data_IF_657515904321
#
_entry.id   IF_657515904321
#
_cell.length_a   1.000
_cell.length_b   1.000
_cell.length_c   1.000
_cell.angle_alpha   90.00
_cell.angle_beta   90.00
_cell.angle_gamma   90.00
#
_symmetry.space_group_name_H-M   'P 1'
#
loop_
_entity.id
_entity.type
_entity.pdbx_description
1 polymer ?
#
# COMPACT_ATOMS: atom_id res chain seq x y z
N UNK A 1 12.36 -4.86 5.82
CA UNK A 1 12.53 -5.43 4.65
C UNK A 1 11.82 -4.39 3.70
N UNK A 2 12.16 -4.20 2.26
CA UNK A 2 11.71 -3.31 1.38
C UNK A 2 10.60 -3.34 0.42
N UNK A 3 10.27 -2.27 0.23
CA UNK A 3 8.96 -2.69 -0.56
C UNK A 3 8.43 -1.51 -1.56
N UNK A 4 7.93 -1.54 -2.54
CA UNK A 4 7.47 -0.71 -3.31
C UNK A 4 6.18 0.15 -3.86
N UNK A 5 5.66 0.96 -3.80
CA UNK A 5 4.28 1.47 -4.34
C UNK A 5 4.55 1.58 -5.97
N UNK A 6 3.40 0.33 -6.45
CA UNK A 6 3.38 0.06 -7.96
C UNK A 6 2.49 0.75 -8.02
N UNK A 7 1.10 1.31 -7.83
CA UNK A 7 -0.72 1.53 -8.07
C UNK A 7 -0.76 2.61 -6.76
N UNK A 8 -1.31 3.26 -7.07
CA UNK A 8 -2.39 4.13 -6.08
C UNK A 8 -3.67 4.66 -7.03
N UNK A 9 -4.64 3.78 -6.34
CA UNK A 9 -6.36 4.53 -6.96
C UNK A 9 -6.73 4.91 -5.48
N UNK A 10 -8.14 6.50 -5.75
CA UNK A 10 -8.75 6.84 -5.13
C UNK A 10 -9.60 5.66 -4.77
N UNK A 11 -10.39 5.46 -3.45
CA UNK A 11 -11.57 4.92 -3.20
C UNK A 11 -12.75 5.75 -3.58
N UNK A 12 -14.12 5.48 -4.35
CA UNK A 12 -15.24 6.02 -5.05
C UNK A 12 -16.09 6.49 -3.63
N UNK A 13 -15.79 5.37 -2.42
CA UNK A 13 -17.08 5.37 -1.69
C UNK A 13 -16.12 6.32 -0.35
N UNK A 14 -14.66 6.28 -0.27
CA UNK A 14 -14.14 7.00 0.88
C UNK A 14 -13.44 7.44 0.99
N UNK A 15 -12.71 9.02 1.40
CA UNK A 15 -11.67 9.50 1.87
C UNK A 15 -10.07 8.86 1.63
N UNK A 16 -10.13 7.69 1.15
CA UNK A 16 -8.87 6.85 1.21
C UNK A 16 -8.02 6.73 0.05
N UNK A 17 -6.88 5.62 0.05
CA UNK A 17 -6.72 5.66 -1.47
C UNK A 17 -5.99 3.55 -1.17
N UNK A 18 -6.16 3.00 -1.83
CA UNK A 18 -5.31 2.02 -2.32
C UNK A 18 -4.34 1.84 -3.25
N UNK A 19 -3.23 1.51 -2.58
CA UNK A 19 -1.85 1.17 -3.26
C UNK A 19 -1.48 -0.34 -3.27
N UNK A 20 -0.95 -0.51 -4.44
CA UNK A 20 -0.22 -1.79 -4.51
C UNK A 20 1.12 -1.59 -4.34
N UNK A 21 1.72 -2.59 -3.43
CA UNK A 21 3.13 -2.93 -2.86
C UNK A 21 3.54 -3.53 -3.17
N UNK A 22 4.53 -3.88 -4.18
CA UNK A 22 5.36 -4.91 -4.21
C UNK A 22 6.50 -5.04 -3.35
N UNK A 23 6.64 -5.96 -2.88
CA UNK A 23 7.28 -6.61 -1.69
C UNK A 23 8.04 -8.26 -2.15
N UNK A 24 9.55 -7.94 -2.25
CA UNK A 24 10.04 -9.41 -2.49
C UNK A 24 9.37 -10.13 -4.06
N UNK A 25 8.73 -11.25 -4.04
CA UNK A 25 8.23 -11.71 -5.09
C UNK A 25 6.80 -11.72 -5.84
N UNK A 26 6.11 -10.79 -4.29
CA UNK A 26 4.83 -11.12 -3.82
C UNK A 26 4.54 -9.57 -4.18
N UNK A 27 2.57 -9.09 -4.17
CA UNK A 27 1.88 -7.72 -4.19
C UNK A 27 1.11 -7.98 -2.92
N UNK A 28 0.61 -6.71 -2.31
CA UNK A 28 0.13 -6.95 -1.27
C UNK A 28 -0.52 -5.81 -1.41
N UNK A 29 -1.89 -5.38 -0.55
CA UNK A 29 -2.29 -4.43 -1.20
C UNK A 29 -2.34 -3.64 0.11
N UNK A 30 -2.35 -1.85 0.25
CA UNK A 30 -1.95 -0.94 1.57
C UNK A 30 -3.62 -0.03 1.49
N UNK A 31 -4.35 0.19 2.04
CA UNK A 31 -5.36 0.77 2.58
C UNK A 31 -4.98 2.13 3.43
N UNK A 32 -5.37 3.46 3.17
CA UNK A 32 -4.35 4.39 3.93
C UNK A 32 -5.35 5.62 3.69
N UNK A 33 -5.15 6.66 4.65
CA UNK A 33 -6.16 7.45 4.32
C UNK A 33 -5.82 8.96 3.28
N UNK A 34 -6.58 9.77 3.30
CA UNK A 34 -6.25 11.11 1.73
C UNK A 34 -5.16 11.80 2.65
N UNK A 35 -5.04 11.90 3.53
CA UNK A 35 -3.52 12.61 4.09
C UNK A 35 -2.31 12.32 4.04
N UNK A 36 -2.38 10.74 3.82
CA UNK A 36 -0.95 10.73 3.59
C UNK A 36 -0.32 10.47 2.29
N UNK A 37 0.86 11.58 1.90
CA UNK A 37 1.08 11.81 0.70
C UNK A 37 2.35 10.67 0.25
N UNK A 38 1.96 9.64 -0.49
CA UNK A 38 2.61 8.25 -1.18
C UNK A 38 2.24 8.17 -2.49
N UNK A 39 3.12 8.28 -2.88
CA UNK A 39 3.05 7.93 -4.85
C UNK A 39 3.57 6.82 -5.04
N UNK A 40 3.11 6.37 -6.77
CA UNK A 40 3.55 5.08 -7.33
C UNK A 40 5.54 5.45 -7.31
N UNK A 41 6.45 4.56 -7.03
CA UNK A 41 7.55 4.44 -6.94
C UNK A 41 7.82 4.74 -5.38
N UNK A 42 7.58 5.41 -4.52
CA UNK A 42 7.39 5.55 -3.53
C UNK A 42 8.37 3.92 -3.11
N UNK A 43 9.61 4.11 -2.45
CA UNK A 43 10.24 2.63 -1.30
C UNK A 43 9.54 2.90 -0.06
N UNK A 44 9.01 1.70 0.97
CA UNK A 44 9.10 1.63 1.63
C UNK A 44 9.76 0.63 2.51
N UNK A 45 9.82 0.87 3.62
CA UNK A 45 10.51 -0.11 4.89
C UNK A 45 9.37 -0.58 5.85
N UNK A 46 9.26 -1.81 5.95
CA UNK A 46 8.22 -2.46 7.53
C UNK A 46 9.07 -1.79 8.95
N UNK A 47 8.36 -1.25 9.58
CA UNK A 47 8.54 -0.64 10.97
C UNK A 47 9.24 -2.22 11.71
N UNK A 48 10.09 -1.91 12.50
CA UNK A 48 10.58 -3.36 13.00
C UNK A 48 10.08 -3.53 14.61
N UNK A 49 9.55 -2.22 15.01
CA UNK A 49 9.05 -2.30 16.16
C UNK A 49 7.62 -2.14 16.21
N UNK A 50 6.83 -2.15 15.32
CA UNK A 50 5.67 -2.17 15.22
C UNK A 50 5.27 -2.97 13.98
N UNK A 51 4.30 -4.19 13.91
CA UNK A 51 3.55 -4.75 13.11
C UNK A 51 2.69 -3.92 12.57
N UNK A 52 2.40 -3.73 11.02
CA UNK A 52 1.22 -3.08 10.23
C UNK A 52 1.75 -1.42 10.15
N UNK A 53 2.86 -1.46 10.61
CA UNK A 53 3.39 0.19 10.66
C UNK A 53 4.40 0.15 9.38
N UNK A 54 4.55 1.30 8.70
CA UNK A 54 5.46 1.25 7.48
C UNK A 54 6.47 2.71 7.41
N UNK A 55 7.29 3.06 7.05
CA UNK A 55 8.27 3.66 7.28
C UNK A 55 8.51 4.45 5.47
N UNK A 56 8.27 5.52 5.08
CA UNK A 56 8.45 6.30 3.77
C UNK A 56 9.88 6.48 3.32
N UNK A 57 10.93 5.74 2.34
CA UNK A 57 12.28 6.06 2.44
C UNK A 57 12.77 7.56 2.16
N UNK A 58 11.63 7.62 1.50
CA UNK A 58 11.83 9.73 1.33
C UNK A 58 11.86 10.37 2.05
N UNK A 59 10.65 10.25 3.32
CA UNK A 59 10.46 11.57 4.17
C UNK A 59 11.10 10.87 5.94
N UNK A 60 11.14 9.55 6.06
CA UNK A 60 10.91 9.10 7.29
C UNK A 60 9.92 9.06 7.83
N UNK A 61 8.99 9.47 7.51
CA UNK A 61 7.09 9.46 8.23
C UNK A 61 6.87 8.07 8.14
N UNK A 62 6.21 7.57 9.30
CA UNK A 62 5.59 6.41 9.56
C UNK A 62 3.85 6.76 9.25
N UNK A 63 3.32 5.30 8.42
CA UNK A 63 1.75 5.48 8.49
C UNK A 63 1.48 3.95 8.53
N UNK A 64 0.27 3.62 9.39
CA UNK A 64 -0.45 2.50 9.44
C UNK A 64 -1.35 2.48 8.18
N UNK A 65 -1.30 1.32 7.66
CA UNK A 65 -1.65 0.58 6.64
C UNK A 65 -2.40 -1.08 6.71
N UNK A 66 -3.66 -0.78 6.67
CA UNK A 66 -4.11 -1.89 6.51
C UNK A 66 -3.75 -3.10 5.48
N UNK A 67 -3.22 -3.94 5.46
CA UNK A 67 -2.15 -4.75 4.82
C UNK A 67 -3.17 -6.15 4.52
N UNK A 68 -2.90 -6.12 3.19
CA UNK A 68 -3.94 -7.72 2.60
C UNK A 68 -2.74 -8.28 1.65
N UNK A 69 -1.89 -9.27 2.20
CA UNK A 69 -0.87 -9.66 1.63
C UNK A 69 -0.83 -10.83 0.55
N UNK A 70 0.30 -10.62 0.16
CA UNK A 70 0.37 -12.71 -0.82
C UNK A 70 -0.32 -12.37 -1.82
N UNK A 71 -0.51 -11.55 -3.11
CA UNK A 71 -0.84 -11.64 -4.10
C UNK A 71 0.22 -11.86 -5.18
N UNK A 72 -0.11 -12.50 -6.44
CA UNK A 72 0.48 -12.03 -7.80
C UNK A 72 -0.20 -10.69 -8.01
N UNK A 73 0.22 -10.30 -9.26
CA UNK A 73 0.32 -8.73 -9.96
C UNK A 73 -1.28 -8.80 -9.83
N UNK A 74 -1.90 -9.94 -10.79
CA UNK A 74 -3.12 -9.70 -11.50
C UNK A 74 -4.12 -10.12 -10.37
N UNK A 75 -4.02 -10.63 -9.11
CA UNK A 75 -4.61 -10.63 -7.91
C UNK A 75 -4.89 -9.84 -7.74
N UNK A 76 -3.52 -8.88 -7.09
CA UNK A 76 -3.94 -8.01 -6.21
C UNK A 76 -4.55 -6.43 -7.41
N UNK A 77 -4.71 -6.85 -8.48
CA UNK A 77 -5.37 -5.94 -9.85
C UNK A 77 -6.55 -5.98 -9.47
N UNK A 78 -6.89 -7.43 -9.67
CA UNK A 78 -8.37 -7.70 -9.15
C UNK A 78 -9.43 -7.40 -7.96
N UNK A 79 -8.32 -7.43 -6.91
CA UNK A 79 -8.86 -6.77 -5.59
C UNK A 79 -8.81 -5.71 -5.59
N UNK A 80 -8.18 -5.12 -6.30
CA UNK A 80 -8.14 -3.63 -6.05
C UNK A 80 -9.52 -3.07 -6.31
N UNK A 81 -9.57 -3.66 -7.64
CA UNK A 81 -10.86 -2.90 -8.72
C UNK A 81 -12.16 -3.71 -7.90
N UNK A 82 -12.01 -4.53 -7.18
CA UNK A 82 -13.04 -5.04 -6.26
C UNK A 82 -13.28 -3.65 -5.19
N UNK A 83 -12.01 -3.23 -4.39
CA UNK A 83 -12.29 -2.58 -3.43
C UNK A 83 -12.12 -1.13 -3.64
N UNK A 84 -12.19 -0.55 -4.78
CA UNK A 84 -12.11 0.77 -5.21
C UNK A 84 -13.87 0.85 -5.56
N UNK A 85 -14.40 0.14 -5.85
CA UNK A 85 -15.54 -0.10 -6.42
C UNK A 85 -16.62 -0.85 -5.43
N UNK A 86 -16.51 -1.08 -4.14
CA UNK A 86 -17.47 -1.12 -3.10
C UNK A 86 -17.44 -0.19 -1.71
#
# INVERSE_FOLDING_TARGET
MKAVIVKKVRMQTSPQFVLIVKRGNFYCLHVIGIAVDLDAGDELSSDAERRGVWRMSRTGELYQGNFIPNFSLSEAEEALCQLVNS
#
